data_IF_683015760866
#
_entry.id   IF_683015760866
#
_cell.length_a   1.000
_cell.length_b   1.000
_cell.length_c   1.000
_cell.angle_alpha   90.00
_cell.angle_beta   90.00
_cell.angle_gamma   90.00
#
_symmetry.space_group_name_H-M   'P 1'
#
loop_
_entity.id
_entity.type
_entity.pdbx_description
1 polymer ?
#
# COMPACT_ATOMS: atom_id res chain seq x y z
N UNK A 1 10.67 -13.12 -16.09
CA UNK A 1 9.97 -12.72 -16.85
C UNK A 1 10.12 -13.38 -18.04
N UNK A 2 9.00 -12.98 -19.17
CA UNK A 2 8.71 -13.43 -20.78
C UNK A 2 8.17 -12.03 -21.50
N UNK A 3 8.41 -12.57 -22.87
CA UNK A 3 8.00 -11.84 -23.53
C UNK A 3 6.09 -11.61 -23.92
N UNK A 4 5.36 -12.57 -23.25
CA UNK A 4 4.46 -12.91 -22.79
C UNK A 4 3.95 -12.34 -21.58
N UNK A 5 4.56 -11.64 -21.22
CA UNK A 5 3.98 -10.67 -19.91
C UNK A 5 4.40 -9.42 -19.76
N UNK A 6 5.21 -9.11 -20.52
CA UNK A 6 6.29 -8.03 -20.71
C UNK A 6 6.23 -7.04 -21.90
N UNK A 7 5.61 -5.94 -22.15
CA UNK A 7 5.66 -5.37 -23.64
C UNK A 7 7.28 -5.03 -23.59
N UNK A 8 8.09 -4.53 -23.23
CA UNK A 8 9.06 -4.16 -22.98
C UNK A 8 10.24 -4.74 -22.76
N UNK A 9 10.41 -6.25 -22.95
CA UNK A 9 10.82 -7.38 -22.43
C UNK A 9 12.42 -6.65 -23.62
N UNK A 10 12.24 -6.46 -24.55
CA UNK A 10 12.67 -6.50 -25.31
C UNK A 10 14.08 -5.53 -25.45
N UNK A 11 13.50 -4.44 -25.23
CA UNK A 11 14.13 -3.23 -25.02
C UNK A 11 15.05 -3.76 -23.66
N UNK A 12 14.62 -3.70 -22.54
CA UNK A 12 15.04 -4.40 -21.03
C UNK A 12 16.39 -5.37 -21.40
N UNK A 13 16.46 -6.04 -22.55
CA UNK A 13 17.38 -6.83 -22.82
C UNK A 13 18.91 -5.81 -22.73
N UNK A 14 20.03 -6.69 -22.05
CA UNK A 14 21.30 -6.34 -22.13
C UNK A 14 21.95 -6.07 -23.00
N UNK A 15 22.94 -5.04 -23.73
CA UNK A 15 23.41 -5.30 -25.36
C UNK A 15 24.75 -6.49 -25.22
N UNK A 16 24.99 -6.83 -24.25
CA UNK A 16 26.43 -7.99 -24.42
C UNK A 16 25.29 -9.39 -23.37
N UNK A 17 26.04 -10.29 -23.92
CA UNK A 17 25.61 -11.35 -23.50
C UNK A 17 26.22 -11.58 -22.03
N UNK A 18 24.94 -11.87 -20.89
CA UNK A 18 25.04 -11.67 -19.52
C UNK A 18 25.43 -10.33 -18.43
N UNK A 19 24.79 -9.60 -19.71
CA UNK A 19 24.62 -7.64 -18.94
C UNK A 19 23.50 -7.60 -18.07
N UNK A 20 23.59 -6.77 -17.61
CA UNK A 20 22.46 -6.55 -16.01
C UNK A 20 21.57 -5.99 -17.13
N UNK A 21 19.66 -6.09 -16.91
CA UNK A 21 18.61 -5.77 -17.20
C UNK A 21 18.88 -3.89 -17.50
N UNK A 22 18.39 -3.59 -18.68
CA UNK A 22 18.36 -1.86 -18.50
C UNK A 22 17.07 -1.51 -18.51
N UNK A 23 16.62 -1.83 -17.24
CA UNK A 23 15.22 -1.47 -16.01
C UNK A 23 15.83 -0.13 -15.44
N UNK A 24 17.14 0.63 -14.97
CA UNK A 24 17.06 1.48 -14.50
C UNK A 24 18.37 2.41 -14.80
N UNK A 25 17.48 4.07 -15.14
CA UNK A 25 17.94 5.08 -15.01
C UNK A 25 18.37 6.01 -14.26
N UNK A 26 19.16 7.24 -14.48
CA UNK A 26 19.56 8.02 -13.48
C UNK A 26 18.94 9.35 -13.50
N UNK A 27 18.02 9.69 -12.04
CA UNK A 27 17.42 10.38 -11.99
C UNK A 27 17.89 11.99 -11.99
N UNK A 28 17.14 12.98 -11.69
CA UNK A 28 17.38 14.07 -11.73
C UNK A 28 18.56 14.47 -10.70
N UNK A 29 18.23 14.03 -9.46
CA UNK A 29 18.85 14.08 -8.06
C UNK A 29 19.94 12.95 -8.43
N UNK A 30 20.43 12.65 -9.38
CA UNK A 30 21.24 11.14 -9.66
C UNK A 30 21.35 10.18 -8.74
N UNK A 31 20.21 9.67 -8.03
CA UNK A 31 19.89 8.15 -8.22
C UNK A 31 19.41 7.78 -8.65
N UNK A 32 19.29 6.08 -8.25
CA UNK A 32 19.29 5.39 -9.60
C UNK A 32 17.48 5.25 -9.37
N UNK A 33 17.04 5.28 -10.33
CA UNK A 33 15.58 5.26 -10.07
C UNK A 33 15.29 4.29 -11.42
N UNK A 34 13.96 3.64 -11.50
CA UNK A 34 13.44 2.47 -12.70
C UNK A 34 13.57 3.51 -13.60
N UNK A 35 13.72 2.92 -14.86
CA UNK A 35 14.14 3.40 -16.24
C UNK A 35 12.46 3.50 -16.98
N UNK A 36 12.18 4.69 -17.45
CA UNK A 36 11.31 4.99 -18.64
C UNK A 36 11.42 4.84 -19.85
N UNK A 37 9.77 4.23 -20.40
CA UNK A 37 9.67 4.36 -21.60
C UNK A 37 8.61 5.27 -21.91
N UNK A 38 8.50 6.00 -22.75
CA UNK A 38 7.28 6.91 -23.41
C UNK A 38 7.25 7.72 -21.86
N UNK A 39 7.51 8.23 -21.13
CA UNK A 39 7.35 8.85 -19.74
C UNK A 39 6.33 8.20 -19.21
N UNK A 40 6.32 6.88 -19.25
CA UNK A 40 6.14 6.03 -17.69
C UNK A 40 7.05 4.85 -17.57
N UNK A 41 6.79 4.04 -16.80
CA UNK A 41 7.58 3.06 -15.81
C UNK A 41 8.03 1.81 -17.03
N UNK A 42 9.02 1.68 -17.09
CA UNK A 42 9.48 0.34 -17.77
C UNK A 42 8.32 -1.51 -17.90
N UNK A 43 8.58 -1.45 -16.61
CA UNK A 43 7.45 -2.43 -16.51
C UNK A 43 5.46 -2.18 -16.65
N UNK A 44 4.97 -0.84 -17.01
CA UNK A 44 4.30 -0.67 -17.38
C UNK A 44 3.58 -1.56 -18.57
N UNK A 45 2.72 -2.20 -18.99
CA UNK A 45 2.15 -2.80 -20.06
C UNK A 45 1.27 -1.83 -20.34
N UNK A 46 1.41 -1.22 -21.51
CA UNK A 46 0.14 -0.04 -22.29
C UNK A 46 -0.77 -0.68 -22.39
N UNK A 47 -1.41 0.04 -23.00
CA UNK A 47 -3.63 0.10 -23.32
C UNK A 47 -3.25 -0.69 -24.68
N UNK A 48 -3.92 -1.80 -25.02
CA UNK A 48 -3.44 -2.62 -26.21
C UNK A 48 -2.15 -4.00 -25.78
N UNK A 49 -1.62 -4.04 -25.53
CA UNK A 49 -1.22 -5.00 -25.00
C UNK A 49 -2.35 -5.97 -24.31
N UNK A 50 -2.11 -7.08 -25.18
CA UNK A 50 -2.77 -8.14 -24.96
C UNK A 50 -1.85 -9.06 -25.01
N UNK A 51 -2.51 -10.05 -23.93
CA UNK A 51 -2.12 -11.73 -23.60
C UNK A 51 -3.09 -12.46 -24.13
N UNK A 52 -3.01 -13.96 -24.46
CA UNK A 52 -3.87 -14.92 -24.39
C UNK A 52 -4.68 -15.16 -23.16
N UNK A 53 -5.99 -15.38 -22.99
CA UNK A 53 -6.57 -16.01 -21.79
C UNK A 53 -7.03 -15.08 -20.69
N UNK A 54 -6.82 -13.81 -21.06
CA UNK A 54 -6.60 -12.90 -19.74
C UNK A 54 -7.24 -11.44 -20.35
N UNK A 55 -8.40 -10.76 -19.95
CA UNK A 55 -8.60 -9.51 -20.30
C UNK A 55 -8.18 -8.68 -19.60
N UNK A 56 -7.83 -7.17 -20.11
CA UNK A 56 -7.79 -6.06 -19.81
C UNK A 56 -5.50 -6.39 -19.40
N UNK A 57 -5.12 -6.85 -20.15
CA UNK A 57 -3.67 -7.15 -19.56
C UNK A 57 -2.75 -5.81 -19.60
N UNK A 58 -3.44 -4.77 -19.65
CA UNK A 58 -2.37 -2.94 -19.36
C UNK A 58 -1.84 -3.70 -17.99
N UNK A 59 -1.79 -2.72 -17.67
CA UNK A 59 -0.62 -2.90 -15.87
C UNK A 59 0.67 -3.52 -16.09
N UNK A 60 1.14 -3.82 -14.36
CA UNK A 60 1.99 -3.96 -14.22
C UNK A 60 3.16 -4.97 -14.42
N UNK A 61 4.26 -5.55 -14.83
CA UNK A 61 3.97 -6.74 -15.41
C UNK A 61 4.96 -8.05 -14.04
N UNK A 62 5.01 -7.08 -12.77
CA UNK A 62 5.00 -7.64 -12.04
C UNK A 62 4.19 -8.32 -11.47
N UNK A 63 3.46 -7.70 -11.38
CA UNK A 63 1.80 -7.91 -10.96
C UNK A 63 1.59 -9.45 -11.63
N UNK A 64 1.75 -9.00 -12.63
CA UNK A 64 1.38 -10.35 -13.90
C UNK A 64 2.07 -11.77 -13.49
N UNK A 65 3.39 -11.39 -13.04
CA UNK A 65 4.68 -12.35 -12.59
C UNK A 65 3.82 -13.17 -11.21
N UNK A 66 3.49 -11.77 -10.77
CA UNK A 66 2.94 -12.68 -9.30
C UNK A 66 1.59 -13.61 -9.36
N UNK A 67 1.07 -13.76 -10.37
CA UNK A 67 -0.04 -13.75 -11.03
C UNK A 67 0.06 -15.35 -11.60
N UNK A 68 0.96 -15.48 -12.61
CA UNK A 68 1.43 -16.44 -13.10
C UNK A 68 2.07 -17.36 -11.67
N UNK A 69 2.97 -17.37 -11.14
CA UNK A 69 3.68 -18.02 -10.06
C UNK A 69 2.93 -18.20 -8.58
N UNK A 70 1.58 -17.53 -8.51
CA UNK A 70 0.32 -17.59 -7.57
C UNK A 70 1.36 -17.23 -6.36
N UNK A 71 1.41 -16.14 -6.42
CA UNK A 71 2.22 -15.78 -4.70
C UNK A 71 1.76 -14.25 -5.40
N UNK A 72 2.08 -14.22 -3.58
CA UNK A 72 1.24 -12.31 -3.76
C UNK A 72 2.05 -11.37 -3.84
N UNK A 73 1.97 -10.17 -5.04
CA UNK A 73 2.81 -9.40 -4.96
C UNK A 73 3.62 -8.62 -4.61
N UNK A 74 3.67 -8.45 -3.17
CA UNK A 74 5.03 -8.23 -2.01
C UNK A 74 6.04 -8.86 -3.39
N UNK A 75 6.31 -10.08 -3.38
CA UNK A 75 7.15 -10.96 -3.60
C UNK A 75 8.03 -10.61 -4.74
N UNK A 76 6.88 -9.96 -5.59
CA UNK A 76 7.44 -9.57 -7.11
C UNK A 76 7.92 -8.16 -7.36
N UNK A 77 7.12 -7.16 -6.64
CA UNK A 77 7.14 -5.55 -6.97
C UNK A 77 7.82 -5.47 -5.52
N UNK A 78 8.46 -3.94 -6.05
CA UNK A 78 9.80 -2.94 -4.91
C UNK A 78 8.49 -2.56 -4.44
N UNK A 79 8.87 -2.40 -3.21
CA UNK A 79 7.75 -1.85 -2.07
C UNK A 79 7.04 -0.93 -2.25
N UNK A 80 7.96 0.37 -2.90
CA UNK A 80 6.83 1.66 -3.22
C UNK A 80 6.00 1.37 -4.37
N UNK A 81 5.39 0.13 -5.15
CA UNK A 81 4.66 -0.29 -6.03
C UNK A 81 3.91 -0.68 -5.47
N UNK A 82 3.57 -1.21 -4.10
CA UNK A 82 2.57 -2.10 -3.62
C UNK A 82 2.49 -1.24 -1.89
N UNK A 83 3.01 -0.10 -1.71
CA UNK A 83 2.98 0.29 -0.49
C UNK A 83 1.88 1.11 -0.40
N UNK A 84 1.00 1.83 -1.43
CA UNK A 84 0.14 3.02 -1.71
C UNK A 84 -1.15 1.51 -1.07
N UNK A 85 -1.92 1.62 -0.18
CA UNK A 85 -1.83 3.33 0.81
C UNK A 85 -1.32 3.10 1.97
N UNK A 86 -0.84 2.26 2.21
CA UNK A 86 0.30 2.10 3.66
C UNK A 86 1.72 3.10 3.30
N UNK A 87 1.88 4.08 4.26
CA UNK A 87 2.68 4.72 4.65
C UNK A 87 3.99 3.91 5.51
N UNK A 88 5.45 3.54 5.29
CA UNK A 88 6.53 3.41 5.72
C UNK A 88 7.47 4.38 6.45
N UNK A 89 7.43 5.61 7.49
CA UNK A 89 8.51 6.25 7.55
C UNK A 89 9.32 6.11 8.37
N UNK A 90 10.65 6.99 8.48
CA UNK A 90 11.72 6.12 10.15
C UNK A 90 11.65 7.53 11.13
N UNK A 91 11.87 8.12 11.73
CA UNK A 91 11.98 8.86 12.59
C UNK A 91 12.87 8.35 13.68
N UNK A 92 14.26 9.38 14.13
CA UNK A 92 14.82 8.62 15.65
C UNK A 92 13.93 9.72 16.23
N UNK A 93 13.60 9.04 17.75
CA UNK A 93 13.65 9.77 19.01
C UNK A 93 14.35 9.63 19.99
N UNK A 94 14.58 10.71 21.02
CA UNK A 94 15.67 10.98 21.80
C UNK A 94 14.98 10.81 23.02
N UNK A 95 15.83 9.70 23.96
CA UNK A 95 14.98 9.07 24.79
C UNK A 95 16.69 9.12 26.09
N UNK A 96 16.28 10.27 26.93
CA UNK A 96 17.27 10.76 27.70
C UNK A 96 18.45 10.55 26.77
N UNK A 97 19.87 10.47 27.22
CA UNK A 97 21.30 10.33 26.36
C UNK A 97 21.06 9.49 25.26
N UNK A 98 19.82 8.19 25.39
CA UNK A 98 19.78 7.50 24.01
C UNK A 98 18.63 7.79 22.83
N UNK A 99 19.37 7.42 21.76
CA UNK A 99 18.47 7.48 20.46
C UNK A 99 17.85 6.00 19.91
N UNK A 100 16.59 6.06 19.42
CA UNK A 100 15.64 5.02 19.51
C UNK A 100 15.58 5.61 17.77
N UNK A 101 15.75 4.43 16.99
CA UNK A 101 15.35 4.64 15.66
C UNK A 101 13.63 4.01 15.80
N UNK A 102 12.39 4.62 15.52
CA UNK A 102 11.22 4.24 15.15
C UNK A 102 10.74 4.06 13.94
N UNK A 103 10.31 3.06 13.55
CA UNK A 103 9.60 2.72 12.40
C UNK A 103 8.01 3.29 12.39
N UNK A 104 7.63 3.99 11.54
CA UNK A 104 6.47 4.49 12.33
C UNK A 104 5.36 4.04 10.26
N UNK A 105 4.41 3.03 10.62
CA UNK A 105 3.45 2.79 9.83
C UNK A 105 1.55 3.33 9.52
N UNK A 106 1.26 3.90 8.52
CA UNK A 106 0.60 4.96 8.98
C UNK A 106 -0.40 4.76 7.49
N UNK A 107 -1.21 6.30 6.99
CA UNK A 107 -1.58 6.37 5.53
C UNK A 107 -0.39 7.29 4.65
N UNK A 108 -0.31 6.77 3.40
CA UNK A 108 -0.07 7.57 2.68
C UNK A 108 -0.83 8.93 2.37
N UNK A 109 -0.62 10.38 3.09
CA UNK A 109 -1.78 11.02 2.81
C UNK A 109 -0.85 12.35 1.34
N UNK A 110 -1.89 12.94 0.72
CA UNK A 110 -0.90 13.63 -0.64
C UNK A 110 0.00 15.02 0.08
N UNK A 111 0.10 14.83 1.82
CA UNK A 111 1.32 15.90 2.05
C UNK A 111 2.14 14.88 2.39
N UNK A 112 2.64 13.59 2.10
CA UNK A 112 3.46 12.59 2.10
C UNK A 112 4.41 12.86 0.87
N UNK A 113 3.70 13.54 -0.22
CA UNK A 113 4.40 13.80 -1.37
C UNK A 113 5.14 14.82 -1.87
N UNK A 114 5.03 16.03 -0.73
CA UNK A 114 6.07 17.18 -0.83
C UNK A 114 4.66 18.18 -1.35
N UNK A 115 5.41 19.45 -2.39
CA UNK A 115 4.59 20.23 -3.09
C UNK A 115 3.80 19.46 -3.54
N UNK A 116 3.99 18.32 -4.94
CA UNK A 116 3.59 17.93 -5.72
C UNK A 116 1.97 16.83 -5.33
N UNK A 117 1.72 16.30 -4.42
CA UNK A 117 0.72 16.19 -3.72
C UNK A 117 -0.28 16.23 -3.50
N UNK A 118 -0.69 18.11 -3.95
CA UNK A 118 -2.00 18.65 -4.25
C UNK A 118 -2.24 18.06 -6.06
N UNK A 119 -1.12 17.97 -6.63
CA UNK A 119 -1.63 17.92 -8.49
C UNK A 119 -2.14 16.44 -8.91
N UNK A 120 -2.39 15.53 -7.43
CA UNK A 120 -2.89 14.31 -7.99
C UNK A 120 -4.42 14.29 -7.90
N UNK A 121 -4.77 13.69 -9.44
CA UNK A 121 -5.98 13.87 -9.91
C UNK A 121 -6.72 12.21 -8.82
N UNK A 122 -6.04 11.68 -8.59
CA UNK A 122 -6.01 10.06 -8.18
C UNK A 122 -5.94 9.42 -6.82
N UNK A 123 -5.87 10.73 -6.16
CA UNK A 123 -5.39 10.34 -4.55
C UNK A 123 -6.89 10.04 -3.62
N UNK A 124 -7.46 9.06 -3.71
CA UNK A 124 -8.50 8.14 -2.58
C UNK A 124 -8.39 8.17 -1.23
N UNK A 125 -7.12 7.62 -1.03
CA UNK A 125 -7.44 7.21 0.41
C UNK A 125 -7.64 7.50 1.57
N UNK A 126 -7.84 8.98 1.86
CA UNK A 126 -7.81 10.11 3.00
C UNK A 126 -9.11 10.39 3.05
N UNK A 127 -9.77 9.77 1.56
CA UNK A 127 -11.48 10.14 2.03
C UNK A 127 -11.83 9.42 2.55
N UNK A 128 -12.80 8.86 3.14
CA UNK A 128 -13.31 8.18 3.92
C UNK A 128 -14.59 6.94 3.06
N UNK A 129 -14.71 7.57 1.59
CA UNK A 129 -15.73 6.72 1.10
C UNK A 129 -14.60 5.58 0.21
N UNK A 130 -13.09 5.44 0.41
CA UNK A 130 -12.29 4.82 -0.12
C UNK A 130 -12.25 3.65 0.88
N UNK A 131 -12.96 3.52 1.95
CA UNK A 131 -12.98 3.04 3.34
C UNK A 131 -14.30 1.86 3.54
N UNK A 132 -15.10 1.19 2.38
CA UNK A 132 -15.79 0.41 2.16
C UNK A 132 -15.56 -0.86 2.26
N UNK A 133 -14.65 -1.43 2.66
CA UNK A 133 -13.87 -2.60 2.50
C UNK A 133 -14.66 -4.09 3.18
N UNK A 134 -15.02 -4.84 2.83
CA UNK A 134 -15.73 -6.18 3.93
C UNK A 134 -14.77 -6.34 5.11
N UNK A 135 -13.20 -6.26 5.16
CA UNK A 135 -12.31 -6.66 5.47
C UNK A 135 -11.96 -5.66 6.05
N UNK A 136 -11.27 -5.34 7.51
CA UNK A 136 -10.48 -4.31 8.07
C UNK A 136 -9.15 -4.52 7.30
N UNK A 137 -8.56 -3.19 6.98
CA UNK A 137 -7.04 -3.18 6.47
C UNK A 137 -6.10 -4.05 7.31
N UNK A 138 -6.13 -3.76 8.73
CA UNK A 138 -5.44 -4.44 8.88
C UNK A 138 -5.33 -6.58 8.53
N UNK A 139 -6.31 -6.96 8.54
CA UNK A 139 -6.51 -8.47 7.74
C UNK A 139 -6.38 -8.44 6.05
N UNK A 140 -6.87 -7.14 5.54
CA UNK A 140 -6.73 -7.63 3.89
C UNK A 140 -5.52 -7.03 3.70
N UNK A 141 -4.25 -6.24 4.57
CA UNK A 141 -3.24 -5.99 3.81
C UNK A 141 -1.99 -6.40 4.98
N UNK A 142 -2.19 -8.07 5.15
CA UNK A 142 -1.44 -8.63 6.43
C UNK A 142 -0.16 -8.97 5.48
N UNK A 143 -0.65 -9.06 4.43
CA UNK A 143 0.88 -9.59 3.28
C UNK A 143 2.23 -8.33 3.58
N UNK A 144 1.64 -7.03 3.29
CA UNK A 144 1.83 -5.22 3.26
C UNK A 144 2.80 -4.91 4.17
N UNK A 145 1.89 -5.73 5.46
CA UNK A 145 1.94 -5.08 7.17
C UNK A 145 3.05 -5.96 7.49
N UNK A 146 3.05 -7.09 7.29
CA UNK A 146 4.11 -8.02 7.71
C UNK A 146 5.65 -7.90 7.11
N UNK A 147 5.65 -7.39 5.46
CA UNK A 147 7.00 -6.67 5.27
C UNK A 147 6.93 -5.66 5.42
N UNK A 148 6.46 -4.72 5.51
CA UNK A 148 6.67 -2.95 6.36
C UNK A 148 7.26 -3.39 7.82
N UNK A 149 6.65 -4.46 8.80
CA UNK A 149 6.79 -4.22 10.05
C UNK A 149 7.47 -5.60 10.71
N UNK A 150 7.45 -6.60 10.11
CA UNK A 150 7.73 -7.82 10.42
C UNK A 150 6.58 -8.49 11.03
N UNK A 151 6.87 -9.85 11.09
CA UNK A 151 5.75 -10.93 11.79
C UNK A 151 5.35 -10.14 13.38
N UNK A 152 6.62 -10.44 14.21
CA UNK A 152 6.05 -10.43 16.03
C UNK A 152 5.53 -8.74 15.72
N UNK A 153 5.61 -7.61 15.21
CA UNK A 153 5.26 -5.98 15.50
C UNK A 153 3.29 -5.95 14.46
N UNK A 154 3.67 -6.87 13.51
CA UNK A 154 2.25 -7.07 12.70
C UNK A 154 1.21 -8.30 14.01
N UNK A 155 1.65 -9.01 14.77
CA UNK A 155 0.80 -9.53 15.85
C UNK A 155 0.49 -8.93 16.85
N UNK A 156 0.86 -8.04 17.04
CA UNK A 156 0.98 -6.87 17.95
C UNK A 156 -0.53 -5.62 17.74
N UNK A 157 -0.30 -5.66 17.01
CA UNK A 157 -1.27 -4.65 15.66
C UNK A 157 -2.14 -5.34 15.51
N UNK A 158 -2.27 -6.70 15.21
CA UNK A 158 -3.72 -7.04 14.83
C UNK A 158 -4.22 -7.55 16.62
N UNK A 159 -3.96 -7.69 17.18
CA UNK A 159 -4.39 -7.65 18.23
C UNK A 159 -5.13 -6.39 19.08
N UNK A 160 -4.11 -5.43 18.80
CA UNK A 160 -5.29 -4.43 19.22
C UNK A 160 -5.99 -4.16 18.19
N UNK A 161 -6.06 -4.15 16.76
CA UNK A 161 -7.21 -4.16 16.30
C UNK A 161 -8.65 -5.07 16.82
N UNK A 162 -8.00 -6.27 16.94
CA UNK A 162 -8.77 -7.15 17.11
C UNK A 162 -9.57 -6.67 18.43
N UNK A 163 -9.11 -6.08 19.45
CA UNK A 163 -9.53 -5.80 20.79
C UNK A 163 -10.64 -4.88 20.81
N UNK A 164 -10.45 -3.71 19.68
CA UNK A 164 -11.07 -2.32 18.70
C UNK A 164 -12.44 -3.01 18.38
N UNK A 165 -11.77 -4.36 17.31
CA UNK A 165 -13.12 -4.56 16.25
C UNK A 165 -14.54 -5.62 17.45
N UNK A 166 -13.97 -6.24 18.39
CA UNK A 166 -14.65 -6.66 19.53
C UNK A 166 -15.41 -5.72 20.23
N UNK A 167 -14.60 -4.52 20.68
CA UNK A 167 -15.13 -3.43 21.61
C UNK A 167 -16.59 -2.63 20.70
N UNK A 168 -16.26 -2.77 19.41
CA UNK A 168 -16.64 -1.70 18.30
C UNK A 168 -18.55 -2.65 18.10
N UNK A 169 -18.00 -4.19 18.50
CA UNK A 169 -19.26 -4.73 18.35
C UNK A 169 -19.87 -5.13 19.35
N UNK A 170 -19.18 -4.84 20.55
CA UNK A 170 -20.22 -4.98 21.96
C UNK A 170 -20.98 -3.78 22.17
N UNK A 171 -20.61 -2.23 21.79
CA UNK A 171 -21.20 -1.13 22.10
C UNK A 171 -22.26 -1.53 20.94
N UNK A 172 -22.31 -1.82 19.65
CA UNK A 172 -23.16 -1.60 18.82
C UNK A 172 -24.54 -2.36 19.38
N UNK A 173 -24.17 -3.42 20.17
CA UNK A 173 -25.05 -3.86 20.60
C UNK A 173 -26.24 -3.54 22.02
N UNK A 174 -25.46 -2.06 22.62
CA UNK A 174 -25.56 -1.54 23.55
C UNK A 174 -26.19 0.10 23.01
N UNK A 175 -26.25 0.24 21.81
CA UNK A 175 -26.84 1.56 21.26
C UNK A 175 -28.18 1.15 20.33
N UNK A 176 -28.94 0.14 20.67
CA UNK A 176 -30.47 -0.37 20.34
C UNK A 176 -30.69 0.70 20.82
N UNK A 177 -32.05 1.82 20.20
CA UNK A 177 -32.89 3.02 20.76
C UNK A 177 -34.01 2.22 21.86
N UNK A 178 -33.08 2.22 22.73
CA UNK A 178 -34.18 1.90 23.95
C UNK A 178 -33.94 3.00 25.28
N UNK A 179 -34.26 4.26 25.07
CA UNK A 179 -34.29 4.97 25.86
C UNK A 179 -33.58 5.60 27.11
N UNK A 180 -32.03 5.63 26.32
CA UNK A 180 -31.78 6.76 27.58
C UNK A 180 -31.75 7.84 27.73
N UNK A 181 -33.24 7.57 28.56
CA UNK A 181 -33.36 9.39 29.40
C UNK A 181 -31.93 9.61 29.49
N UNK A 182 -31.70 11.10 28.90
CA UNK A 182 -30.40 11.72 29.24
C UNK A 182 -30.48 12.53 30.73
N UNK A 183 -29.27 12.15 31.84
CA UNK A 183 -29.78 12.55 33.17
C UNK A 183 -30.61 13.39 33.78
N UNK A 184 -30.37 14.77 32.86
CA UNK A 184 -31.27 16.05 33.12
C UNK A 184 -33.00 15.77 32.38
N UNK A 185 -33.21 15.04 32.24
CA UNK A 185 -34.82 15.02 31.65
C UNK A 185 -35.32 14.30 33.42
N UNK A 186 -34.29 13.22 33.78
CA UNK A 186 -34.34 12.96 35.45
C UNK A 186 -34.78 14.06 36.51
N UNK A 187 -34.02 15.11 36.65
CA UNK A 187 -33.74 16.25 37.30
C UNK A 187 -34.86 17.13 36.79
N UNK A 188 -35.47 17.71 35.73
CA UNK A 188 -36.58 18.70 35.01
C UNK A 188 -37.99 17.94 35.65
N UNK A 189 -37.69 16.51 36.09
CA UNK A 189 -39.11 15.92 37.07
C UNK A 189 -39.27 15.93 38.50
N UNK A 190 -38.26 16.42 39.20
CA UNK A 190 -38.43 16.62 40.28
C UNK A 190 -38.48 17.73 40.98
#
# INVERSE_FOLDING_TARGET
MTPAIWQFYDEAQPKKKGGSLKISETGLDKDRKTRKVDNSCIFLNRKGFARDGYVGNHGCALHQLALDEKIHFVETKPDVCWQLPIRRSFEIREFGDGKVSVTVIGEYERLAWGEGGADFDWYCTSNTEAHVGREPVYLSNKAELVALMGAPAYQELARYCDNRMAAIKASRRKTLPLFVVHPATVQARS
#
